data_IF_271123409099
#
_entry.id   IF_271123409099
#
_cell.length_a   1.000
_cell.length_b   1.000
_cell.length_c   1.000
_cell.angle_alpha   90.00
_cell.angle_beta   90.00
_cell.angle_gamma   90.00
#
_symmetry.space_group_name_H-M   'P 1'
#
loop_
_entity.id
_entity.type
_entity.pdbx_description
1 polymer ?
#
# COMPACT_ATOMS: atom_id res chain seq x y z
N UNK A 1 6.65 -15.31 10.46
CA UNK A 1 7.43 -15.40 9.14
C UNK A 1 8.65 -14.54 8.92
N UNK A 2 8.90 -13.99 9.58
CA UNK A 2 10.11 -12.98 9.10
C UNK A 2 11.34 -14.12 9.92
N UNK A 3 11.09 -14.75 10.92
CA UNK A 3 11.87 -16.00 11.65
C UNK A 3 12.07 -17.28 10.50
N UNK A 4 10.63 -17.71 9.22
CA UNK A 4 11.20 -18.67 9.13
C UNK A 4 12.09 -18.19 7.61
N UNK A 5 12.16 -16.54 7.52
CA UNK A 5 13.08 -16.26 6.03
C UNK A 5 14.63 -16.34 6.63
N UNK A 6 14.28 -15.73 7.90
CA UNK A 6 15.74 -16.11 8.56
C UNK A 6 16.71 -17.45 8.38
N UNK A 7 15.67 -18.18 8.86
CA UNK A 7 16.32 -19.69 9.24
C UNK A 7 16.19 -19.93 7.29
N UNK A 8 16.05 -20.21 6.68
CA UNK A 8 16.13 -20.72 5.50
C UNK A 8 17.30 -19.55 4.43
N UNK A 9 17.56 -18.52 4.74
CA UNK A 9 18.16 -17.69 4.27
C UNK A 9 19.90 -17.94 5.24
N UNK A 10 19.80 -18.54 6.52
CA UNK A 10 20.64 -19.14 7.25
C UNK A 10 21.20 -20.49 6.53
N UNK A 11 20.57 -21.50 6.58
CA UNK A 11 20.57 -22.89 5.39
C UNK A 11 20.92 -22.50 4.02
N UNK A 12 20.53 -21.97 3.44
CA UNK A 12 20.53 -21.66 2.22
C UNK A 12 21.54 -20.80 1.41
N UNK A 13 22.07 -20.01 2.60
CA UNK A 13 22.68 -18.76 2.29
C UNK A 13 22.08 -17.61 1.67
N UNK A 14 22.56 -16.36 2.17
CA UNK A 14 22.18 -14.91 1.77
C UNK A 14 21.54 -15.15 0.17
N UNK A 15 22.29 -15.52 -0.54
CA UNK A 15 22.12 -14.77 -2.05
C UNK A 15 21.18 -16.12 -2.58
N UNK A 16 20.82 -17.20 -2.05
CA UNK A 16 20.12 -18.50 -2.49
C UNK A 16 18.78 -17.48 -3.05
N UNK A 17 18.15 -18.16 -4.16
CA UNK A 17 16.65 -18.12 -4.37
C UNK A 17 15.63 -18.47 -3.77
N UNK A 18 16.10 -19.84 -2.65
CA UNK A 18 15.29 -19.95 -1.32
C UNK A 18 15.10 -19.44 -0.11
N UNK A 19 16.20 -18.05 -0.50
CA UNK A 19 15.93 -17.24 0.90
C UNK A 19 15.38 -15.50 0.33
N UNK A 20 15.25 -15.72 -1.27
CA UNK A 20 14.87 -14.48 -1.60
C UNK A 20 13.63 -14.51 -2.16
N UNK A 21 12.63 -15.54 -2.23
CA UNK A 21 11.89 -15.98 -2.11
C UNK A 21 11.28 -16.03 -0.73
N UNK A 22 11.78 -16.63 0.41
CA UNK A 22 11.50 -16.52 1.64
C UNK A 22 10.83 -14.95 1.93
N UNK A 23 11.92 -14.02 2.16
CA UNK A 23 11.91 -12.82 1.91
C UNK A 23 10.63 -11.98 0.91
N UNK A 24 10.58 -12.10 -0.48
CA UNK A 24 9.50 -11.86 -1.23
C UNK A 24 7.87 -12.06 -0.20
N UNK A 25 8.54 -13.14 0.38
CA UNK A 25 6.35 -13.32 0.83
C UNK A 25 6.37 -12.44 2.15
N UNK A 26 7.64 -12.56 3.09
CA UNK A 26 7.42 -11.27 4.36
C UNK A 26 7.01 -10.33 3.46
N UNK A 27 7.37 -9.45 2.49
CA UNK A 27 7.00 -8.36 2.30
C UNK A 27 5.90 -8.29 1.59
N UNK A 28 5.65 -9.26 0.79
CA UNK A 28 3.90 -9.22 0.31
C UNK A 28 2.86 -9.31 1.37
N UNK A 29 3.24 -10.33 2.60
CA UNK A 29 2.30 -10.01 3.37
C UNK A 29 2.27 -8.37 4.51
N UNK A 30 3.52 -7.76 4.25
CA UNK A 30 3.87 -6.74 5.28
C UNK A 30 2.89 -5.91 4.19
N UNK A 31 3.20 -6.02 3.35
CA UNK A 31 2.61 -4.71 2.37
C UNK A 31 0.60 -5.12 2.26
N UNK A 32 0.51 -6.22 2.37
CA UNK A 32 -0.91 -6.50 2.64
C UNK A 32 -1.69 -5.89 3.98
N UNK A 33 -1.10 -6.08 4.92
CA UNK A 33 -0.75 -6.02 6.08
C UNK A 33 -1.15 -4.41 6.52
N UNK A 34 -0.65 -3.33 5.50
CA UNK A 34 -0.54 -2.02 5.62
C UNK A 34 -1.39 -1.50 4.84
N UNK A 35 -1.72 -2.37 3.64
CA UNK A 35 -3.00 -2.13 2.66
C UNK A 35 -4.58 -2.29 3.67
N UNK A 36 -4.44 -3.17 4.58
CA UNK A 36 -5.27 -3.20 5.47
C UNK A 36 -5.34 -2.22 6.96
N UNK A 37 -4.15 -1.96 7.01
CA UNK A 37 -4.10 -1.10 8.30
C UNK A 37 -4.39 -0.12 7.67
N UNK A 38 -4.08 0.74 6.58
CA UNK A 38 -4.29 1.89 6.08
C UNK A 38 -6.01 1.96 5.43
N UNK A 39 -6.81 1.67 6.79
CA UNK A 39 -8.59 1.92 6.65
C UNK A 39 -8.80 3.27 6.40
N UNK A 40 -9.57 3.70 5.68
CA UNK A 40 -10.04 5.02 5.17
C UNK A 40 -9.69 5.83 6.36
N UNK A 41 -8.76 7.08 6.52
CA UNK A 41 -9.45 8.35 6.88
C UNK A 41 -11.13 8.32 6.38
N UNK A 42 -11.76 8.44 7.43
CA UNK A 42 -13.28 8.82 7.33
C UNK A 42 -13.39 10.49 6.61
N UNK A 43 -14.07 9.89 5.16
CA UNK A 43 -14.30 11.30 4.63
C UNK A 43 -14.07 12.60 4.99
N UNK A 44 -13.14 13.25 5.04
CA UNK A 44 -12.92 14.58 5.97
C UNK A 44 -14.47 14.94 5.63
N UNK A 45 -14.87 16.09 6.17
CA UNK A 45 -16.04 17.18 6.04
C UNK A 45 -15.98 17.49 4.92
N UNK A 46 -15.16 18.35 4.38
CA UNK A 46 -14.98 18.65 2.80
C UNK A 46 -15.23 17.80 1.85
N UNK A 47 -14.59 16.60 1.61
CA UNK A 47 -14.60 15.34 0.74
C UNK A 47 -16.32 15.09 0.98
N UNK A 48 -16.94 15.37 2.14
CA UNK A 48 -18.63 14.33 1.91
C UNK A 48 -19.12 15.57 1.04
N UNK A 49 -18.27 16.46 1.35
CA UNK A 49 -19.40 17.87 0.53
C UNK A 49 -19.40 18.06 -0.33
N UNK A 50 -18.16 18.23 -1.13
CA UNK A 50 -17.93 18.07 -2.45
C UNK A 50 -18.67 16.76 -3.28
N UNK A 51 -18.72 15.86 -2.55
CA UNK A 51 -18.88 14.56 -3.21
C UNK A 51 -20.85 14.80 -3.37
N UNK A 52 -21.42 14.69 -2.48
CA UNK A 52 -22.60 14.53 -2.22
C UNK A 52 -23.30 16.04 -2.01
N UNK A 53 -22.88 16.98 -1.60
CA UNK A 53 -24.19 18.52 -1.57
C UNK A 53 -23.68 19.10 -3.22
N UNK A 54 -22.41 19.33 -3.52
CA UNK A 54 -22.21 20.38 -4.41
C UNK A 54 -20.70 20.01 -5.28
N UNK A 55 -21.07 18.61 -6.08
CA UNK A 55 -19.66 18.42 -6.70
C UNK A 55 -19.48 19.06 -7.81
N UNK A 56 -19.64 20.55 -8.48
CA UNK A 56 -19.64 21.61 -9.04
C UNK A 56 -18.92 22.39 -8.61
N UNK A 57 -18.93 22.67 -7.18
CA UNK A 57 -17.53 22.80 -6.58
C UNK A 57 -16.45 22.43 -6.53
N UNK A 58 -16.15 21.43 -6.94
CA UNK A 58 -14.80 20.53 -7.38
C UNK A 58 -14.46 20.69 -8.40
N UNK A 59 -14.61 21.93 -9.22
CA UNK A 59 -13.55 22.23 -10.27
C UNK A 59 -12.44 21.86 -10.65
N UNK A 60 -11.51 22.23 -9.20
CA UNK A 60 -9.85 21.83 -9.53
C UNK A 60 -8.71 20.73 -9.59
N UNK A 61 -10.00 19.43 -9.80
CA UNK A 61 -9.68 18.16 -9.66
C UNK A 61 -9.39 17.88 -11.45
N UNK A 62 -9.98 19.04 -12.32
CA UNK A 62 -8.98 19.16 -13.84
C UNK A 62 -7.63 19.27 -14.14
N UNK A 63 -7.04 19.77 -13.01
CA UNK A 63 -5.70 19.90 -12.75
C UNK A 63 -5.31 18.83 -12.28
N UNK A 64 -5.70 17.63 -11.22
CA UNK A 64 -5.12 16.28 -10.99
C UNK A 64 -5.10 15.68 -12.17
N UNK A 65 -6.14 15.54 -12.93
CA UNK A 65 -5.54 15.01 -14.43
C UNK A 65 -4.27 14.75 -15.25
N UNK A 66 -3.89 16.65 -15.12
CA UNK A 66 -2.90 16.85 -16.17
C UNK A 66 -1.89 16.83 -15.13
N UNK A 67 -1.85 16.28 -13.86
CA UNK A 67 -0.51 16.19 -13.02
C UNK A 67 -0.48 14.53 -12.94
N UNK A 68 -1.13 13.72 -13.03
CA UNK A 68 -1.04 12.17 -13.27
C UNK A 68 -0.35 11.70 -14.30
N UNK A 69 -0.07 11.81 -15.48
CA UNK A 69 0.68 11.20 -16.40
C UNK A 69 -0.19 10.10 -17.04
#
# INVERSE_FOLDING_TARGET
>A
LSEKARHVCGENGPASKACLNAWLAVDALQAEAARQRAESIEQTASEQYYDEEYPEAFKDREYEAWCSG
#
